data_IF_139660317269
#
_entry.id   IF_139660317269
#
_cell.length_a   1.000
_cell.length_b   1.000
_cell.length_c   1.000
_cell.angle_alpha   90.00
_cell.angle_beta   90.00
_cell.angle_gamma   90.00
#
_symmetry.space_group_name_H-M   'P 1'
#
loop_
_entity.id
_entity.type
_entity.pdbx_description
1 polymer ?
#
# COMPACT_ATOMS: atom_id res chain seq x y z
N UNK A 1 -10.49 -47.68 -17.77
CA UNK A 1 -9.53 -48.28 -17.20
C UNK A 1 -8.70 -47.79 -15.99
N UNK A 2 -8.94 -47.69 -15.02
CA UNK A 2 -8.76 -48.53 -14.11
C UNK A 2 -7.21 -48.53 -13.85
N UNK A 3 -6.91 -47.91 -12.97
CA UNK A 3 -6.01 -48.69 -11.57
C UNK A 3 -4.54 -48.15 -11.57
N UNK A 4 -4.19 -47.48 -10.52
CA UNK A 4 -3.50 -47.87 -9.51
C UNK A 4 -2.27 -46.74 -8.01
N UNK A 5 -3.78 -46.72 -7.08
CA UNK A 5 -2.80 -46.18 -6.09
C UNK A 5 -2.55 -47.19 -5.43
N UNK A 6 -1.46 -47.39 -4.45
CA UNK A 6 -1.07 -48.41 -3.26
C UNK A 6 -0.84 -47.13 -1.75
N UNK A 7 -1.14 -47.87 -0.62
CA UNK A 7 -1.49 -47.26 0.63
C UNK A 7 -1.03 -47.19 1.99
N UNK A 8 -1.79 -46.60 2.53
CA UNK A 8 -1.81 -46.09 3.80
C UNK A 8 -1.31 -47.25 4.70
N UNK A 9 -0.47 -46.94 6.11
CA UNK A 9 -0.62 -47.78 7.27
C UNK A 9 0.25 -48.49 7.72
N UNK A 10 1.19 -47.95 9.07
CA UNK A 10 0.98 -48.74 10.09
C UNK A 10 1.97 -48.11 11.47
N UNK A 11 0.89 -47.74 12.72
CA UNK A 11 1.29 -47.06 14.06
C UNK A 11 1.86 -47.89 14.49
N UNK A 12 2.75 -47.73 15.50
CA UNK A 12 3.73 -48.10 16.97
C UNK A 12 4.05 -47.36 17.56
N UNK A 13 3.45 -47.08 18.81
CA UNK A 13 3.05 -47.24 20.33
C UNK A 13 4.20 -46.85 20.60
N UNK A 14 4.42 -46.09 22.08
CA UNK A 14 4.61 -45.58 23.24
C UNK A 14 6.24 -46.05 23.36
N UNK A 15 5.91 -44.77 24.28
CA UNK A 15 6.58 -44.66 25.96
C UNK A 15 6.31 -43.40 26.84
N UNK A 16 5.67 -43.45 27.93
CA UNK A 16 5.74 -42.54 28.49
C UNK A 16 6.80 -42.78 30.17
N UNK A 17 6.29 -41.71 30.76
CA UNK A 17 7.56 -41.54 32.02
C UNK A 17 8.25 -41.02 31.71
N UNK A 18 9.02 -39.82 32.93
CA UNK A 18 8.91 -39.64 34.38
C UNK A 18 8.68 -38.52 34.53
N UNK A 19 7.80 -38.03 35.12
CA UNK A 19 8.20 -36.75 36.44
C UNK A 19 9.26 -36.91 37.48
N UNK A 20 10.11 -36.04 37.61
CA UNK A 20 10.70 -35.60 39.06
C UNK A 20 10.54 -34.32 39.49
N UNK A 21 9.43 -34.17 40.86
CA UNK A 21 9.92 -32.85 41.41
C UNK A 21 10.71 -32.93 42.37
N UNK A 22 11.46 -32.19 42.63
CA UNK A 22 12.06 -32.44 43.68
C UNK A 22 12.07 -30.42 43.85
N UNK A 23 11.34 -29.73 45.04
CA UNK A 23 11.56 -29.61 46.26
C UNK A 23 12.38 -28.50 46.77
N UNK A 24 12.16 -27.48 47.71
CA UNK A 24 12.58 -26.32 48.42
C UNK A 24 13.59 -27.04 49.32
N UNK A 25 14.06 -26.01 49.12
CA UNK A 25 15.36 -25.75 50.50
C UNK A 25 15.18 -24.26 50.83
N UNK A 26 14.37 -23.63 51.94
CA UNK A 26 14.54 -22.22 52.43
C UNK A 26 15.85 -22.40 53.28
N UNK A 27 16.95 -21.32 53.26
CA UNK A 27 17.35 -21.05 54.47
C UNK A 27 17.89 -19.42 54.24
N UNK A 28 17.38 -19.41 55.63
CA UNK A 28 17.37 -17.77 56.39
C UNK A 28 18.50 -17.81 57.18
N UNK A 29 19.24 -16.30 56.91
CA UNK A 29 20.25 -16.08 57.97
C UNK A 29 21.51 -14.99 57.21
N UNK A 30 21.59 -13.91 58.31
CA UNK A 30 21.38 -13.11 59.13
C UNK A 30 21.95 -11.37 58.56
N UNK A 31 21.70 -10.72 59.64
CA UNK A 31 22.38 -9.22 59.68
C UNK A 31 24.03 -8.24 59.78
N UNK A 32 24.32 -7.59 59.03
CA UNK A 32 24.95 -6.52 59.58
C UNK A 32 25.78 -5.93 58.78
N UNK A 33 25.46 -4.32 58.89
CA UNK A 33 26.35 -3.80 58.65
C UNK A 33 27.39 -3.23 57.99
N UNK A 34 27.34 -2.36 57.18
CA UNK A 34 28.36 -1.09 56.86
C UNK A 34 27.52 0.14 55.55
N UNK A 35 27.77 1.02 56.52
CA UNK A 35 27.21 2.59 55.60
C UNK A 35 28.22 2.66 54.78
N UNK A 36 28.44 2.33 53.62
CA UNK A 36 29.40 3.49 52.88
C UNK A 36 28.71 4.37 52.35
N UNK A 37 28.22 5.29 52.42
CA UNK A 37 28.27 6.73 51.31
C UNK A 37 29.28 6.76 50.47
N UNK A 38 28.86 6.31 49.22
CA UNK A 38 29.29 6.62 47.88
C UNK A 38 29.20 7.37 47.29
N UNK A 39 29.46 8.72 47.69
CA UNK A 39 29.29 9.76 46.03
C UNK A 39 29.59 8.63 44.81
N UNK A 40 28.59 8.14 43.91
CA UNK A 40 28.73 7.37 42.53
C UNK A 40 28.47 8.91 42.14
N UNK A 41 29.51 9.10 41.70
CA UNK A 41 29.26 10.72 40.37
C UNK A 41 28.09 9.81 39.00
N UNK A 42 27.39 10.76 39.08
CA UNK A 42 26.32 10.76 37.62
C UNK A 42 27.12 10.34 36.33
N UNK A 43 27.57 9.24 36.16
CA UNK A 43 28.22 9.32 34.85
C UNK A 43 26.82 8.96 33.85
N UNK A 44 26.55 10.26 33.06
CA UNK A 44 25.90 10.05 31.74
C UNK A 44 26.77 9.07 30.47
N UNK A 45 26.53 8.10 31.44
CA UNK A 45 26.41 6.57 30.27
C UNK A 45 25.28 6.92 29.38
N UNK A 46 25.94 6.93 28.37
CA UNK A 46 24.64 7.20 27.30
C UNK A 46 24.26 5.81 27.13
N UNK A 47 22.82 5.04 27.47
CA UNK A 47 22.12 4.06 27.58
C UNK A 47 22.11 4.32 26.03
N UNK A 48 22.95 2.95 24.86
CA UNK A 48 23.04 2.06 24.28
C UNK A 48 21.11 1.96 24.31
N UNK A 49 19.94 2.44 23.33
CA UNK A 49 19.18 2.05 22.68
C UNK A 49 18.86 1.40 21.36
N UNK A 50 18.01 0.42 21.26
CA UNK A 50 17.61 -0.19 19.89
C UNK A 50 16.09 -0.29 19.43
N UNK A 51 15.93 0.27 18.71
CA UNK A 51 14.68 -0.21 17.52
C UNK A 51 14.65 -0.81 16.77
N UNK A 52 13.07 -1.24 16.90
CA UNK A 52 13.05 -3.07 15.64
C UNK A 52 12.18 -2.10 14.96
N UNK A 53 12.50 -2.12 13.89
CA UNK A 53 12.00 -1.60 12.45
C UNK A 53 11.13 -3.29 11.61
N UNK A 54 10.06 -2.98 11.05
CA UNK A 54 9.27 -4.10 10.52
C UNK A 54 9.22 -3.22 8.74
N UNK A 55 10.01 -4.01 8.23
CA UNK A 55 9.02 -3.30 6.25
C UNK A 55 8.96 -4.12 5.65
N UNK A 56 8.26 -4.08 4.86
CA UNK A 56 8.21 -4.71 3.03
C UNK A 56 9.13 -4.90 2.36
N UNK A 57 9.40 -6.22 2.32
CA UNK A 57 10.12 -6.60 0.92
C UNK A 57 9.37 -7.07 -0.10
N UNK A 58 9.84 -6.40 -0.81
CA UNK A 58 9.36 -6.47 -2.59
C UNK A 58 9.83 -7.20 -3.45
N UNK A 59 9.06 -7.97 -4.07
CA UNK A 59 9.52 -8.88 -5.31
C UNK A 59 10.77 -8.20 -6.13
N UNK A 60 12.33 -8.92 -6.67
CA UNK A 60 13.06 -8.12 -7.21
C UNK A 60 12.38 -7.28 -8.71
N UNK A 61 11.51 -7.59 -9.18
CA UNK A 61 11.00 -6.90 -10.45
C UNK A 61 10.68 -5.26 -9.85
N UNK A 62 10.16 -5.44 -8.72
CA UNK A 62 9.72 -3.68 -8.50
C UNK A 62 10.60 -3.13 -7.45
N UNK A 63 11.56 -3.97 -6.67
CA UNK A 63 11.96 -3.82 -5.18
C UNK A 63 13.32 -3.68 -4.38
N UNK A 64 14.46 -4.17 -5.61
CA UNK A 64 15.68 -4.73 -4.93
C UNK A 64 16.72 -3.29 -4.58
N UNK A 65 15.83 -2.12 -5.15
CA UNK A 65 16.39 -0.94 -4.96
C UNK A 65 15.63 -0.39 -3.88
N UNK A 66 14.70 -0.73 -3.42
CA UNK A 66 13.90 -0.77 -1.61
C UNK A 66 14.82 -0.82 -0.44
N UNK A 67 15.30 -2.56 -0.48
CA UNK A 67 15.83 -2.59 0.32
C UNK A 67 17.20 -2.32 0.53
N UNK A 68 18.39 -2.24 -0.49
CA UNK A 68 19.56 -1.35 -0.20
C UNK A 68 19.15 -0.22 0.51
N UNK A 69 17.72 0.50 0.37
CA UNK A 69 18.15 2.48 0.93
C UNK A 69 17.30 1.59 2.24
N UNK A 70 17.35 1.08 2.50
CA UNK A 70 17.04 0.99 4.31
C UNK A 70 18.52 0.38 5.13
N UNK A 71 19.02 -0.17 4.35
CA UNK A 71 20.67 -0.38 4.74
C UNK A 71 21.48 1.26 4.74
N UNK A 72 21.10 1.94 3.89
CA UNK A 72 22.09 3.16 3.63
C UNK A 72 20.95 3.99 4.78
N UNK A 73 20.28 3.97 4.54
CA UNK A 73 19.54 5.06 5.68
C UNK A 73 19.93 4.54 7.09
N UNK A 74 19.94 3.85 7.98
CA UNK A 74 19.95 3.46 8.69
C UNK A 74 21.39 3.04 9.21
N UNK A 75 22.62 3.21 8.08
CA UNK A 75 23.79 3.44 7.85
C UNK A 75 24.10 4.81 8.72
N UNK A 76 23.44 5.76 7.44
CA UNK A 76 23.45 7.48 7.27
C UNK A 76 22.96 7.63 8.74
N UNK A 77 21.58 7.42 9.61
CA UNK A 77 21.14 7.57 11.13
C UNK A 77 22.41 6.98 12.46
N UNK A 78 23.11 6.08 11.95
CA UNK A 78 23.73 5.81 12.85
C UNK A 78 24.91 6.59 12.96
N UNK A 79 25.79 7.55 11.85
CA UNK A 79 26.71 8.59 12.29
C UNK A 79 25.89 9.66 12.77
N UNK A 80 24.82 10.06 12.27
CA UNK A 80 24.39 10.99 13.19
C UNK A 80 23.80 10.81 15.14
N UNK A 81 23.39 9.60 15.05
CA UNK A 81 23.05 9.11 16.52
C UNK A 81 23.27 7.75 17.11
N UNK A 82 25.09 7.51 17.23
CA UNK A 82 25.52 6.38 17.63
C UNK A 82 25.57 5.70 18.71
N UNK A 83 24.58 6.35 19.60
CA UNK A 83 23.58 5.83 20.94
C UNK A 83 22.54 4.73 20.09
N UNK A 84 21.72 5.08 18.88
CA UNK A 84 20.62 4.19 18.61
C UNK A 84 21.44 3.22 17.95
N UNK A 85 20.67 1.64 17.84
CA UNK A 85 20.64 1.04 16.74
C UNK A 85 19.66 0.67 16.23
N UNK A 86 19.29 0.53 15.29
CA UNK A 86 17.99 0.31 14.15
C UNK A 86 18.53 -1.16 13.88
N UNK A 87 17.56 -2.42 13.92
CA UNK A 87 17.44 -3.77 13.64
C UNK A 87 16.05 -3.56 12.64
N UNK A 88 16.49 -3.81 11.09
CA UNK A 88 15.69 -3.66 10.24
C UNK A 88 15.17 -5.42 10.32
N UNK A 89 13.77 -5.60 10.10
CA UNK A 89 12.87 -7.11 9.62
C UNK A 89 12.63 -6.70 8.70
N UNK A 90 12.71 -7.56 7.49
CA UNK A 90 12.37 -7.50 6.21
C UNK A 90 11.14 -9.12 5.90
N UNK A 91 9.75 -8.08 5.72
CA UNK A 91 8.84 -9.33 5.62
C UNK A 91 8.08 -8.88 4.15
N UNK A 92 7.90 -9.96 3.53
CA UNK A 92 7.28 -10.49 2.27
C UNK A 92 6.07 -9.45 2.39
N UNK A 93 5.73 -8.30 1.36
CA UNK A 93 4.94 -7.45 1.14
C UNK A 93 3.03 -7.95 1.19
N UNK A 94 3.46 -9.44 0.58
CA UNK A 94 1.93 -10.24 0.76
C UNK A 94 1.67 -10.74 2.41
N UNK A 95 2.78 -10.65 3.07
CA UNK A 95 2.51 -10.89 4.34
C UNK A 95 2.68 -10.28 5.34
N UNK A 96 3.18 -8.73 5.43
CA UNK A 96 3.25 -7.86 5.98
C UNK A 96 1.94 -8.16 7.31
N UNK A 97 1.33 -7.48 6.54
CA UNK A 97 -0.03 -6.63 7.69
C UNK A 97 -0.63 -8.07 8.45
N UNK A 98 -0.47 -9.16 7.63
CA UNK A 98 -0.52 -10.76 8.74
C UNK A 98 0.32 -10.94 10.05
N UNK A 99 1.91 -10.71 9.13
CA UNK A 99 2.70 -10.28 10.70
C UNK A 99 2.50 -9.83 11.53
N UNK A 100 2.27 -8.99 11.20
CA UNK A 100 2.47 -7.29 11.89
C UNK A 100 1.24 -7.60 13.13
N UNK A 101 -0.30 -7.79 12.25
CA UNK A 101 -1.10 -8.06 13.30
C UNK A 101 -1.18 -9.11 14.32
N UNK A 102 -0.24 -10.49 13.70
CA UNK A 102 -0.06 -11.19 15.11
C UNK A 102 0.91 -11.05 15.71
N UNK A 103 1.97 -10.11 15.57
CA UNK A 103 2.93 -9.76 16.71
C UNK A 103 2.31 -8.87 17.21
N UNK A 104 1.52 -7.80 17.16
CA UNK A 104 0.68 -7.13 17.73
C UNK A 104 -0.20 -7.34 19.28
N UNK A 105 -0.83 -9.26 18.73
CA UNK A 105 -1.90 -9.47 19.30
C UNK A 105 -0.98 -10.75 20.47
N UNK A 106 0.33 -11.07 20.36
CA UNK A 106 1.21 -11.52 21.04
C UNK A 106 2.09 -11.05 21.85
N UNK A 107 1.82 -9.26 21.87
CA UNK A 107 2.39 -9.08 22.43
C UNK A 107 4.09 -8.59 22.44
N UNK A 108 4.41 -8.86 21.12
CA UNK A 108 5.35 -8.46 20.44
C UNK A 108 5.49 -7.39 18.99
N UNK A 109 5.29 -6.67 19.15
CA UNK A 109 4.92 -5.56 18.13
C UNK A 109 6.59 -4.70 18.17
N UNK A 110 6.98 -4.84 17.09
CA UNK A 110 7.82 -3.76 16.73
C UNK A 110 7.90 -2.46 17.01
N UNK A 111 8.98 -1.62 16.87
CA UNK A 111 9.06 -0.24 17.42
C UNK A 111 8.14 0.68 16.15
N UNK A 112 8.43 0.08 15.22
CA UNK A 112 8.09 0.98 13.82
C UNK A 112 7.75 0.01 12.97
N UNK A 113 6.48 -0.04 12.59
CA UNK A 113 6.46 -1.04 11.22
C UNK A 113 5.56 -0.33 10.61
N UNK A 114 6.32 -0.96 9.22
CA UNK A 114 5.71 -0.37 8.05
C UNK A 114 4.02 -1.40 7.48
N UNK A 115 2.81 -0.55 7.00
CA UNK A 115 1.59 -1.19 6.86
C UNK A 115 1.03 -0.32 6.05
N UNK A 116 -0.26 -1.36 5.35
CA UNK A 116 -1.48 -0.88 4.57
C UNK A 116 -2.66 -0.53 5.51
N UNK A 117 -2.33 -1.03 6.71
CA UNK A 117 -3.76 -0.82 7.65
C UNK A 117 -3.70 -0.58 9.04
N UNK A 118 -3.65 0.79 9.75
CA UNK A 118 -3.29 1.10 11.23
C UNK A 118 -4.76 1.36 11.73
N UNK A 119 -5.81 1.69 11.19
CA UNK A 119 -7.01 2.24 11.67
C UNK A 119 -7.42 1.08 12.82
N UNK A 120 -7.45 -0.04 13.13
CA UNK A 120 -7.60 -1.64 14.15
C UNK A 120 -6.38 -0.88 14.94
N UNK A 121 -5.27 -0.60 14.88
CA UNK A 121 -4.39 -0.67 15.70
C UNK A 121 -4.40 0.85 16.79
N UNK A 122 -4.87 1.88 15.54
CA UNK A 122 -5.36 2.86 16.64
C UNK A 122 -6.76 2.58 17.50
N UNK A 123 -7.46 2.27 17.16
CA UNK A 123 -8.99 1.72 17.97
C UNK A 123 -8.03 0.86 19.48
N UNK A 124 -7.80 -0.64 18.95
CA UNK A 124 -6.66 -0.34 20.38
C UNK A 124 -5.75 0.51 20.74
N UNK A 125 -5.83 1.47 20.88
CA UNK A 125 -4.86 2.83 21.38
C UNK A 125 -3.30 1.67 21.28
N UNK A 126 -2.51 1.46 20.17
CA UNK A 126 -1.56 0.57 20.24
C UNK A 126 -0.44 2.00 19.70
N UNK A 127 -1.07 2.84 18.97
CA UNK A 127 -0.22 3.58 17.89
C UNK A 127 0.16 4.78 18.83
N UNK A 128 1.53 5.37 18.79
CA UNK A 128 1.65 7.48 19.21
C UNK A 128 0.71 7.78 17.99
N UNK A 129 0.13 8.61 18.32
CA UNK A 129 -0.12 10.03 17.07
C UNK A 129 0.89 10.33 16.32
N UNK A 130 0.75 11.29 15.46
CA UNK A 130 2.18 11.78 14.51
C UNK A 130 2.22 12.80 15.76
N UNK A 131 1.47 13.97 16.23
CA UNK A 131 1.78 14.80 16.83
C UNK A 131 2.51 14.82 18.21
N UNK A 132 2.68 13.43 18.48
CA UNK A 132 3.44 12.91 20.17
C UNK A 132 5.17 13.09 18.83
N UNK A 133 5.21 11.96 17.76
CA UNK A 133 6.42 12.21 17.06
C UNK A 133 7.25 13.10 16.83
N UNK A 134 6.58 13.93 15.96
CA UNK A 134 7.15 15.31 15.19
C UNK A 134 6.39 16.53 15.55
N UNK A 135 7.41 17.56 15.67
CA UNK A 135 7.14 18.88 15.50
C UNK A 135 6.19 19.56 14.66
N UNK A 136 5.48 20.70 14.59
CA UNK A 136 4.35 21.33 14.34
C UNK A 136 5.08 21.37 12.32
N UNK A 137 6.07 22.21 12.45
CA UNK A 137 6.69 22.33 11.09
C UNK A 137 6.93 20.98 10.23
N UNK A 138 7.59 19.84 10.76
CA UNK A 138 7.46 18.37 10.02
C UNK A 138 6.14 18.12 10.10
N UNK A 139 5.28 18.01 10.71
CA UNK A 139 3.73 17.99 10.33
C UNK A 139 3.67 18.92 9.19
N UNK A 140 3.36 19.72 9.07
CA UNK A 140 2.41 20.58 7.87
C UNK A 140 3.63 20.46 6.36
N UNK A 141 4.62 19.67 6.90
CA UNK A 141 5.29 19.26 5.20
C UNK A 141 4.94 17.74 4.56
N UNK A 142 4.42 17.29 5.41
CA UNK A 142 3.12 16.01 4.63
C UNK A 142 2.15 16.52 3.48
N UNK A 143 2.26 16.02 2.58
CA UNK A 143 1.05 16.33 1.27
C UNK A 143 -0.35 15.94 2.03
N UNK A 144 -1.09 17.22 2.14
CA UNK A 144 -2.00 17.33 3.12
C UNK A 144 -2.89 15.78 2.37
N UNK A 145 -3.40 15.33 1.66
CA UNK A 145 -3.98 14.09 1.24
C UNK A 145 -3.82 13.18 2.13
N UNK A 146 -2.67 12.96 1.82
CA UNK A 146 -2.28 11.43 2.25
C UNK A 146 -2.11 11.74 3.92
N UNK A 147 -1.70 12.65 4.45
CA UNK A 147 -1.52 13.01 5.71
C UNK A 147 -2.92 12.75 6.60
N UNK A 148 -3.77 13.27 5.92
CA UNK A 148 -5.27 13.07 6.27
C UNK A 148 -5.89 12.01 6.10
N UNK A 149 -5.20 11.19 5.04
CA UNK A 149 -5.60 9.54 4.40
C UNK A 149 -5.15 8.93 5.68
N UNK A 150 -3.99 9.03 6.56
CA UNK A 150 -3.63 8.63 7.54
C UNK A 150 -4.13 8.82 9.23
N UNK A 151 -5.55 9.57 9.14
CA UNK A 151 -6.24 10.04 10.05
C UNK A 151 -7.29 8.78 10.54
N UNK A 152 -7.75 8.54 11.55
CA UNK A 152 -8.75 7.64 12.58
C UNK A 152 -9.37 8.89 13.43
N UNK A 153 -10.17 8.81 13.50
CA UNK A 153 -10.78 9.50 14.83
C UNK A 153 -10.73 11.25 14.68
N UNK A 154 -10.32 11.71 13.92
CA UNK A 154 -9.57 13.08 13.69
C UNK A 154 -7.65 13.04 13.90
N UNK A 155 -7.04 11.97 14.72
CA UNK A 155 -5.83 11.67 15.05
C UNK A 155 -5.66 11.35 13.52
N UNK A 156 -4.19 11.36 13.51
CA UNK A 156 -3.11 11.21 12.88
C UNK A 156 -2.38 10.35 13.15
N UNK A 157 -1.99 8.91 12.68
CA UNK A 157 -1.53 7.70 13.23
C UNK A 157 -0.70 7.60 11.96
N UNK A 158 -1.10 7.24 11.05
CA UNK A 158 -0.29 6.97 9.31
C UNK A 158 0.19 7.68 9.13
N UNK A 159 1.97 7.30 9.39
CA UNK A 159 2.91 8.26 8.65
C UNK A 159 2.84 8.14 7.29
N UNK A 160 2.84 8.60 6.03
CA UNK A 160 2.73 8.47 5.07
C UNK A 160 4.00 7.75 4.62
N UNK A 161 4.31 7.34 4.07
CA UNK A 161 4.98 6.33 3.13
C UNK A 161 4.94 5.17 2.13
N UNK A 162 6.17 5.92 0.86
CA UNK A 162 5.91 4.73 -0.13
C UNK A 162 4.66 4.97 -1.49
N UNK A 163 4.46 6.36 -1.28
CA UNK A 163 3.43 6.78 -1.77
C UNK A 163 3.60 6.43 -3.11
N UNK A 164 2.02 6.66 -4.12
CA UNK A 164 2.09 6.59 -5.54
C UNK A 164 0.68 7.17 -5.92
N UNK A 165 0.37 7.62 -7.04
CA UNK A 165 -0.75 8.16 -7.63
C UNK A 165 -0.45 7.75 -9.43
N UNK A 166 -1.67 7.03 -9.92
CA UNK A 166 -1.70 6.08 -10.92
C UNK A 166 -2.27 7.23 -11.86
N UNK A 167 -1.66 6.71 -13.31
CA UNK A 167 -2.05 7.40 -14.33
C UNK A 167 -2.14 6.43 -16.01
N UNK A 168 -3.11 7.11 -16.64
CA UNK A 168 -3.59 6.33 -17.89
C UNK A 168 -1.75 6.21 -18.86
N UNK A 169 -1.26 4.81 -18.70
CA UNK A 169 -0.04 5.24 -20.06
C UNK A 169 -0.76 4.52 -20.99
N UNK A 170 0.09 4.64 -22.07
CA UNK A 170 -0.51 4.28 -23.28
C UNK A 170 0.90 3.77 -24.16
N UNK A 171 1.12 2.64 -25.10
CA UNK A 171 1.95 2.78 -26.30
C UNK A 171 2.29 3.74 -27.02
N UNK A 172 2.77 4.32 -27.35
CA UNK A 172 3.27 5.61 -27.88
C UNK A 172 3.05 4.91 -29.78
N UNK A 173 4.07 3.66 -30.04
CA UNK A 173 3.89 3.31 -31.09
C UNK A 173 2.35 2.82 -31.49
N UNK A 174 1.69 1.99 -30.66
CA UNK A 174 0.28 1.63 -30.83
C UNK A 174 -0.59 2.82 -31.57
N UNK A 175 -0.46 3.66 -31.06
CA UNK A 175 -0.96 4.94 -30.97
C UNK A 175 -1.11 5.67 -31.81
N UNK A 176 0.25 5.63 -32.40
CA UNK A 176 0.92 6.57 -33.58
C UNK A 176 0.20 5.32 -34.98
N UNK A 177 0.17 4.31 -35.05
CA UNK A 177 -0.15 3.23 -36.08
C UNK A 177 -2.09 3.55 -35.96
N UNK A 178 -2.23 3.35 -34.94
CA UNK A 178 -3.83 3.48 -34.76
C UNK A 178 -4.22 4.98 -34.82
N UNK A 179 -3.04 6.19 -35.25
CA UNK A 179 -3.49 7.98 -35.64
C UNK A 179 -4.68 8.36 -34.67
N UNK A 180 -4.24 8.01 -33.22
CA UNK A 180 -4.84 8.48 -31.91
C UNK A 180 -4.23 8.91 -30.95
N UNK A 181 -4.38 10.00 -30.27
CA UNK A 181 -4.09 11.16 -29.17
C UNK A 181 -4.61 10.02 -27.90
N UNK A 182 -3.50 10.73 -26.88
CA UNK A 182 -4.26 10.19 -25.16
C UNK A 182 -6.04 10.77 -24.77
N UNK A 183 -7.23 10.13 -24.58
CA UNK A 183 -7.90 10.11 -24.59
C UNK A 183 -8.24 11.25 -23.02
N UNK A 184 -9.33 12.46 -23.46
CA UNK A 184 -9.26 13.48 -22.21
C UNK A 184 -10.69 12.80 -21.60
N UNK A 185 -12.02 12.02 -22.05
CA UNK A 185 -13.03 11.51 -21.35
C UNK A 185 -13.26 10.18 -21.84
N UNK A 186 -14.41 9.66 -21.28
CA UNK A 186 -14.63 8.32 -21.47
C UNK A 186 -14.87 7.59 -23.19
N UNK A 187 -15.60 8.78 -23.63
CA UNK A 187 -16.20 8.42 -25.09
C UNK A 187 -14.55 8.42 -25.99
N UNK A 188 -13.96 9.07 -25.64
CA UNK A 188 -12.51 9.15 -26.90
C UNK A 188 -11.44 7.82 -26.14
N UNK A 189 -11.44 7.63 -24.88
CA UNK A 189 -10.95 6.49 -24.52
C UNK A 189 -11.73 5.17 -25.51
N UNK A 190 -12.94 4.95 -25.12
CA UNK A 190 -13.69 4.07 -25.77
C UNK A 190 -13.82 3.60 -27.49
N UNK A 191 -13.41 4.80 -27.82
CA UNK A 191 -12.95 5.41 -29.77
C UNK A 191 -11.48 5.02 -29.54
N UNK A 192 -10.62 5.34 -29.25
CA UNK A 192 -8.87 4.86 -28.98
C UNK A 192 -8.90 3.49 -28.66
N UNK A 193 -9.84 2.35 -27.54
CA UNK A 193 -9.65 1.57 -27.51
C UNK A 193 -10.59 0.52 -28.85
N UNK A 194 -11.04 1.38 -29.54
CA UNK A 194 -11.54 0.58 -30.71
C UNK A 194 -10.80 0.73 -32.18
N UNK A 195 -10.15 1.78 -32.10
CA UNK A 195 -9.19 1.95 -33.12
C UNK A 195 -7.74 1.06 -32.43
N UNK A 196 -7.55 0.83 -31.89
CA UNK A 196 -6.28 -0.25 -30.99
C UNK A 196 -6.52 -1.72 -31.00
N UNK A 197 -8.09 -2.07 -31.49
CA UNK A 197 -8.87 -3.03 -31.53
C UNK A 197 -8.55 -3.17 -33.16
N UNK A 198 -9.14 -2.19 -33.82
CA UNK A 198 -9.05 -2.55 -35.99
C UNK A 198 -7.44 -2.65 -36.06
N UNK A 199 -7.14 -2.53 -35.54
CA UNK A 199 -5.29 -2.52 -35.84
C UNK A 199 -4.83 -3.46 -35.62
N UNK A 200 -5.35 -4.67 -34.77
CA UNK A 200 -5.10 -6.22 -34.06
C UNK A 200 -4.41 -5.95 -32.65
N UNK A 201 -4.41 -4.75 -31.61
CA UNK A 201 -4.14 -4.90 -30.26
C UNK A 201 -5.17 -6.02 -29.81
N UNK A 202 -4.36 -6.81 -28.90
CA UNK A 202 -5.13 -7.83 -28.16
C UNK A 202 -5.87 -7.22 -27.41
N UNK A 203 -5.56 -6.77 -26.53
CA UNK A 203 -6.44 -5.98 -25.51
C UNK A 203 -6.06 -4.06 -25.64
N UNK A 204 -6.77 -3.91 -25.62
CA UNK A 204 -6.84 -2.59 -26.34
C UNK A 204 -6.66 -1.65 -24.88
N UNK A 205 -7.21 -1.49 -23.82
CA UNK A 205 -7.14 -1.23 -22.42
C UNK A 205 -6.86 -2.42 -21.67
N UNK A 206 -6.09 -2.63 -20.73
CA UNK A 206 -5.87 -3.37 -19.50
C UNK A 206 -6.22 -3.30 -18.74
N UNK A 207 -7.87 -4.07 -18.38
CA UNK A 207 -8.74 -3.53 -17.19
C UNK A 207 -8.40 -4.49 -16.24
N UNK A 208 -7.58 -4.25 -14.99
CA UNK A 208 -6.85 -5.04 -13.83
C UNK A 208 -7.80 -5.17 -12.90
N UNK A 209 -9.11 -6.40 -13.17
CA UNK A 209 -9.56 -6.62 -11.90
C UNK A 209 -9.75 -7.61 -11.11
N UNK A 210 -8.53 -8.48 -11.34
CA UNK A 210 -8.09 -9.74 -11.17
C UNK A 210 -7.49 -9.20 -9.55
N UNK A 211 -7.62 -10.50 -8.75
CA UNK A 211 -7.54 -9.79 -6.99
C UNK A 211 -6.11 -9.64 -6.35
N UNK A 212 -5.19 -9.21 -7.33
CA UNK A 212 -3.89 -8.56 -6.77
C UNK A 212 -4.51 -6.86 -5.93
N UNK A 213 -5.29 -6.59 -7.32
CA UNK A 213 -5.30 -4.66 -6.98
C UNK A 213 -7.39 -4.20 -7.58
N UNK A 214 -7.92 -5.66 -7.51
CA UNK A 214 -8.97 -4.82 -8.32
C UNK A 214 -9.28 -3.71 -7.66
N UNK A 215 -9.32 -3.41 -6.31
CA UNK A 215 -10.46 -2.25 -5.38
C UNK A 215 -9.33 -0.94 -6.48
N UNK A 216 -8.54 -1.20 -6.24
CA UNK A 216 -7.02 0.39 -6.79
C UNK A 216 -8.03 0.82 -8.46
N UNK A 217 -7.87 0.09 -9.37
CA UNK A 217 -8.54 -0.19 -10.64
C UNK A 217 -10.05 0.10 -10.68
N UNK A 218 -10.81 0.12 -9.44
CA UNK A 218 -11.97 0.10 -9.64
C UNK A 218 -12.41 1.41 -9.14
N UNK A 219 -11.58 1.81 -7.75
CA UNK A 219 -12.03 3.12 -7.27
C UNK A 219 -11.69 4.28 -8.07
N UNK A 220 -10.24 3.89 -9.03
CA UNK A 220 -10.35 5.14 -10.32
C UNK A 220 -11.28 4.99 -10.65
N UNK A 221 -11.75 3.78 -11.52
CA UNK A 221 -13.24 4.22 -12.57
C UNK A 221 -14.27 4.59 -11.85
N UNK A 222 -14.87 4.22 -10.40
CA UNK A 222 -15.81 4.83 -9.40
C UNK A 222 -15.34 6.59 -9.80
N UNK A 223 -14.65 6.93 -9.56
CA UNK A 223 -13.76 8.68 -9.21
C UNK A 223 -13.96 9.09 -10.63
N UNK A 224 -13.48 8.58 -11.50
CA UNK A 224 -13.59 8.82 -12.68
C UNK A 224 -15.59 9.24 -13.36
N UNK A 225 -16.00 8.30 -12.71
CA UNK A 225 -17.80 7.85 -12.90
C UNK A 225 -18.46 9.28 -12.05
N UNK A 226 -17.74 9.88 -11.14
CA UNK A 226 -17.78 10.31 -9.87
C UNK A 226 -19.20 9.69 -8.51
N UNK A 227 -18.36 8.61 -8.46
CA UNK A 227 -18.86 7.48 -7.09
C UNK A 227 -17.40 7.27 -6.09
N UNK A 228 -17.65 6.28 -5.72
CA UNK A 228 -16.64 6.25 -4.66
C UNK A 228 -16.87 4.56 -3.52
N UNK A 229 -16.04 4.70 -3.02
CA UNK A 229 -16.62 3.15 -1.87
C UNK A 229 -17.01 3.73 -0.88
N UNK A 230 -16.95 4.89 0.02
CA UNK A 230 -17.50 5.68 1.19
C UNK A 230 -17.92 6.77 0.92
N UNK A 231 -18.86 7.09 1.72
CA UNK A 231 -19.71 8.62 2.10
C UNK A 231 -19.70 8.67 3.14
N UNK A 232 -20.49 9.76 3.33
CA UNK A 232 -19.79 10.86 4.76
C UNK A 232 -19.88 9.98 6.27
N UNK A 233 -21.01 9.16 6.35
CA UNK A 233 -21.01 8.19 7.43
C UNK A 233 -20.75 6.40 7.02
N UNK A 234 -20.50 6.42 6.25
CA UNK A 234 -19.78 4.51 5.96
C UNK A 234 -19.08 4.31 4.72
N UNK A 235 -19.37 2.51 4.48
CA UNK A 235 -19.37 2.38 2.82
C UNK A 235 -20.27 2.77 2.22
N UNK A 236 -21.01 3.01 1.27
CA UNK A 236 -21.28 3.71 0.26
C UNK A 236 -21.36 3.11 -1.16
N UNK A 237 -21.33 1.91 -1.47
CA UNK A 237 -21.47 1.47 -2.75
C UNK A 237 -22.86 1.22 -3.81
N UNK A 238 -23.43 1.36 -2.80
CA UNK A 238 -25.21 1.35 -4.01
C UNK A 238 -25.71 2.60 -4.55
N UNK A 239 -24.71 3.30 -4.91
CA UNK A 239 -24.88 4.77 -5.60
C UNK A 239 -25.33 4.23 -7.01
N UNK A 240 -26.11 5.82 -7.64
CA UNK A 240 -26.29 5.95 -9.31
C UNK A 240 -25.25 5.84 -10.00
N UNK A 241 -23.54 6.19 -9.73
CA UNK A 241 -22.84 6.62 -10.37
C UNK A 241 -21.55 5.49 -10.35
N UNK A 242 -21.77 4.85 -9.24
CA UNK A 242 -21.35 3.45 -9.17
C UNK A 242 -21.93 2.37 -9.83
N UNK A 243 -23.12 2.31 -10.11
CA UNK A 243 -23.84 1.12 -10.72
C UNK A 243 -23.57 1.82 -12.20
N UNK A 244 -24.20 3.21 -12.48
CA UNK A 244 -23.98 3.16 -14.31
C UNK A 244 -22.09 3.17 -14.46
N UNK A 245 -21.09 3.16 -13.49
CA UNK A 245 -19.73 3.23 -13.85
C UNK A 245 -19.39 1.86 -14.23
N UNK A 246 -19.73 0.72 -13.47
CA UNK A 246 -19.67 -0.50 -13.74
C UNK A 246 -20.58 -1.11 -14.75
N UNK A 247 -21.60 -0.07 -15.58
CA UNK A 247 -22.33 -0.71 -16.16
C UNK A 247 -21.59 -0.22 -17.38
N UNK A 248 -21.12 0.72 -17.56
CA UNK A 248 -20.52 1.16 -19.02
C UNK A 248 -19.20 0.57 -18.77
N UNK A 249 -18.55 0.09 -17.88
CA UNK A 249 -17.21 -0.88 -18.51
C UNK A 249 -17.70 -2.15 -18.98
N UNK A 250 -18.97 -2.75 -18.29
CA UNK A 250 -19.65 -4.00 -18.58
C UNK A 250 -19.76 -3.62 -20.29
N UNK A 251 -20.59 -2.74 -20.55
CA UNK A 251 -21.22 -2.84 -21.59
C UNK A 251 -20.14 -2.36 -22.75
N UNK A 252 -19.32 -1.55 -22.69
CA UNK A 252 -18.34 -0.35 -23.61
C UNK A 252 -17.25 -0.92 -23.78
N UNK A 253 -16.85 -1.26 -22.63
CA UNK A 253 -15.21 -2.05 -22.40
C UNK A 253 -14.85 -3.51 -22.82
N UNK A 254 -15.98 -3.97 -21.64
CA UNK A 254 -16.30 -6.16 -21.75
C UNK A 254 -16.73 -6.37 -22.94
N UNK A 255 -18.28 -6.42 -23.08
CA UNK A 255 -19.05 -6.35 -24.29
C UNK A 255 -18.55 -5.92 -25.32
N UNK A 256 -17.85 -5.18 -26.09
CA UNK A 256 -17.31 -4.77 -27.24
C UNK A 256 -16.18 -5.61 -27.07
N UNK A 257 -15.61 -6.24 -26.56
CA UNK A 257 -14.30 -6.99 -26.42
C UNK A 257 -12.84 -5.76 -26.50
N UNK A 258 -13.03 -5.14 -25.99
CA UNK A 258 -12.04 -4.47 -25.87
C UNK A 258 -10.89 -3.84 -24.41
N UNK A 259 -11.72 -4.82 -23.73
CA UNK A 259 -10.68 -4.81 -22.23
C UNK A 259 -10.02 -6.45 -21.95
N UNK A 260 -9.57 -7.24 -23.15
CA UNK A 260 -9.43 -8.37 -23.27
C UNK A 260 -10.43 -9.52 -22.77
N UNK A 261 -10.32 -10.77 -22.86
CA UNK A 261 -11.31 -11.78 -22.13
C UNK A 261 -11.53 -12.33 -20.83
N UNK A 262 -10.62 -11.91 -20.35
CA UNK A 262 -11.00 -11.89 -19.11
C UNK A 262 -10.62 -10.92 -17.94
N UNK A 263 -11.40 -9.39 -17.78
CA UNK A 263 -10.70 -8.44 -16.95
C UNK A 263 -10.87 -8.83 -15.54
N UNK A 264 -11.50 -9.36 -15.08
CA UNK A 264 -11.64 -10.06 -13.89
C UNK A 264 -10.64 -11.13 -13.24
N UNK A 265 -9.65 -11.60 -14.15
CA UNK A 265 -8.33 -12.38 -14.00
C UNK A 265 -7.26 -11.74 -13.90
N UNK A 266 -7.34 -10.56 -14.47
CA UNK A 266 -6.21 -9.69 -15.00
C UNK A 266 -5.65 -8.76 -13.94
N UNK A 267 -4.37 -9.36 -13.43
CA UNK A 267 -3.62 -8.79 -12.27
C UNK A 267 -2.98 -7.63 -12.87
N UNK A 268 -2.76 -7.18 -11.76
CA UNK A 268 -1.83 -5.64 -12.40
C UNK A 268 -0.12 -5.86 -12.66
N UNK A 269 0.22 -7.17 -11.76
CA UNK A 269 1.87 -7.67 -12.53
C UNK A 269 1.77 -8.12 -13.85
N UNK A 270 0.97 -9.29 -13.78
CA UNK A 270 0.42 -9.46 -15.56
C UNK A 270 -0.21 -8.39 -16.40
N UNK A 271 -0.30 -7.32 -16.25
CA UNK A 271 -0.78 -6.35 -17.28
C UNK A 271 0.55 -5.45 -17.54
N UNK A 272 1.19 -5.46 -16.43
CA UNK A 272 2.65 -4.54 -16.81
C UNK A 272 3.40 -5.74 -17.87
N UNK A 273 3.34 -7.00 -17.49
CA UNK A 273 4.34 -8.06 -18.08
C UNK A 273 3.65 -7.74 -19.71
N UNK A 274 2.56 -7.58 -19.69
CA UNK A 274 1.77 -7.94 -21.26
C UNK A 274 1.74 -6.27 -21.84
N UNK A 275 1.03 -4.94 -21.19
CA UNK A 275 2.00 -3.82 -21.93
C UNK A 275 3.32 -4.12 -22.18
N UNK A 276 4.47 -4.62 -21.41
CA UNK A 276 5.87 -4.50 -21.87
C UNK A 276 5.98 -5.31 -23.27
N UNK A 277 5.25 -6.28 -23.42
CA UNK A 277 5.08 -7.10 -24.54
C UNK A 277 4.20 -6.51 -25.94
N UNK A 278 3.91 -5.34 -25.32
CA UNK A 278 3.30 -4.65 -26.91
C UNK A 278 1.77 -5.44 -26.56
N UNK A 279 1.12 -5.90 -26.11
CA UNK A 279 0.07 -6.81 -26.06
C UNK A 279 -0.95 -5.90 -25.31
N UNK A 280 -1.16 -4.84 -24.67
CA UNK A 280 -2.05 -3.98 -23.97
C UNK A 280 -1.82 -2.72 -24.66
N UNK A 281 -2.80 -1.53 -25.51
CA UNK A 281 -2.45 -0.61 -25.90
C UNK A 281 -2.24 0.28 -24.72
N UNK A 282 -3.18 0.60 -24.11
CA UNK A 282 -3.64 1.29 -23.14
C UNK A 282 -3.97 0.76 -21.42
N UNK A 283 -3.76 1.38 -20.26
CA UNK A 283 -4.12 0.82 -18.61
C UNK A 283 -3.95 1.62 -17.82
N UNK A 284 -4.44 1.87 -16.36
CA UNK A 284 -4.11 2.32 -15.86
C UNK A 284 -2.74 1.88 -14.96
N UNK A 285 -1.71 2.58 -14.61
CA UNK A 285 -0.22 2.43 -13.59
C UNK A 285 0.28 3.47 -13.35
N UNK A 286 1.33 2.89 -12.32
CA UNK A 286 2.12 3.31 -11.54
C UNK A 286 3.13 3.82 -11.87
N UNK A 287 4.52 4.96 -10.98
CA UNK A 287 5.26 5.29 -12.17
C UNK A 287 6.25 4.31 -11.63
N UNK A 288 6.56 3.27 -11.53
CA UNK A 288 7.32 2.08 -11.26
C UNK A 288 7.22 1.48 -12.74
N UNK A 289 5.88 1.69 -13.04
CA UNK A 289 6.42 0.54 -14.72
C UNK A 289 6.80 1.59 -15.93
N UNK A 290 7.62 2.91 -15.74
CA UNK A 290 8.23 3.70 -16.44
C UNK A 290 9.38 3.06 -16.38
N UNK A 291 10.26 2.90 -15.20
CA UNK A 291 11.46 1.91 -15.31
C UNK A 291 11.65 0.66 -16.19
N UNK A 292 10.26 -0.10 -16.06
CA UNK A 292 10.30 -1.60 -16.36
C UNK A 292 10.20 -1.17 -18.10
N UNK A 293 9.55 -0.40 -18.95
CA UNK A 293 9.03 0.11 -20.01
C UNK A 293 10.12 0.58 -20.66
N UNK A 294 11.16 1.35 -19.82
CA UNK A 294 13.04 1.62 -20.21
C UNK A 294 13.31 1.20 -20.44
N UNK A 295 13.71 0.09 -19.79
CA UNK A 295 14.23 -1.38 -19.52
C UNK A 295 14.28 -2.12 -20.65
N UNK A 296 12.62 -2.26 -21.22
CA UNK A 296 12.08 -3.26 -21.58
C UNK A 296 12.15 -2.41 -23.61
N UNK A 297 13.04 -0.88 -23.47
CA UNK A 297 12.78 -0.71 -24.50
C UNK A 297 11.47 -0.27 -25.12
N UNK A 298 9.92 -0.03 -24.28
CA UNK A 298 8.80 -0.23 -24.80
C UNK A 298 8.28 1.57 -25.18
N UNK A 299 8.07 1.93 -26.05
CA UNK A 299 7.93 3.56 -26.30
C UNK A 299 6.58 3.17 -25.59
N UNK A 300 6.76 4.60 -24.67
CA UNK A 300 5.19 5.39 -23.75
C UNK A 300 4.75 6.16 -23.86
N UNK A 301 4.29 6.72 -23.40
CA UNK A 301 3.16 8.25 -22.87
C UNK A 301 2.69 7.98 -21.87
N UNK A 302 2.31 8.75 -20.91
CA UNK A 302 1.19 8.88 -20.08
C UNK A 302 0.54 10.26 -19.86
N UNK A 303 -0.77 10.08 -19.25
CA UNK A 303 -1.37 11.23 -19.62
C UNK A 303 -2.32 11.01 -17.65
N UNK A 304 -3.04 12.17 -17.50
CA UNK A 304 -4.38 11.90 -16.83
C UNK A 304 -5.29 11.15 -16.98
N UNK A 305 -6.05 10.57 -15.88
CA UNK A 305 -7.33 9.24 -16.04
C UNK A 305 -8.27 10.50 -16.36
N UNK A 306 -9.08 9.89 -17.53
CA UNK A 306 -10.37 11.11 -17.89
C UNK A 306 -11.34 11.12 -17.13
N UNK A 307 -12.23 11.41 -16.77
CA UNK A 307 -13.21 11.80 -16.48
C UNK A 307 -14.31 11.14 -17.45
N UNK A 308 -15.74 10.73 -17.12
CA UNK A 308 -16.86 10.55 -17.75
C UNK A 308 -17.09 11.55 -18.82
N UNK A 309 -17.30 12.66 -18.19
CA UNK A 309 -18.15 13.92 -19.51
C UNK A 309 -16.39 14.73 -20.07
N UNK A 310 -15.44 14.76 -19.55
CA UNK A 310 -14.25 15.04 -19.84
C UNK A 310 -13.17 15.74 -18.96
N UNK A 311 -12.23 16.29 -18.99
CA UNK A 311 -11.53 16.55 -17.73
C UNK A 311 -10.43 15.14 -17.22
N UNK A 312 -9.89 16.07 -16.25
CA UNK A 312 -8.87 14.95 -15.15
C UNK A 312 -9.60 14.25 -13.76
N UNK A 313 -10.04 12.90 -13.56
CA UNK A 313 -10.33 12.69 -12.81
C UNK A 313 -9.77 12.75 -11.75
N UNK A 314 -10.13 12.96 -10.34
CA UNK A 314 -9.14 13.02 -9.13
C UNK A 314 -8.35 11.42 -9.10
N UNK A 315 -7.09 11.70 -8.80
CA UNK A 315 -6.48 10.34 -9.18
C UNK A 315 -6.56 9.74 -7.67
N UNK A 316 -6.28 8.60 -7.77
CA UNK A 316 -6.47 7.32 -6.21
C UNK A 316 -4.46 7.80 -6.08
N UNK A 317 -5.11 7.80 -4.52
CA UNK A 317 -3.58 7.65 -3.72
C UNK A 317 -3.51 6.57 -2.97
N UNK A 318 -2.29 6.36 -2.78
CA UNK A 318 -2.18 4.76 -2.66
C UNK A 318 -0.99 5.23 -1.66
N UNK A 319 -0.63 4.95 -0.55
CA UNK A 319 0.69 4.94 0.50
C UNK A 319 0.48 3.55 1.46
N UNK A 320 1.83 3.16 1.37
CA UNK A 320 1.98 2.21 2.97
C UNK A 320 2.45 3.41 3.69
N UNK A 321 2.20 3.30 5.07
CA UNK A 321 2.18 4.01 6.46
C UNK A 321 3.18 3.24 7.19
N UNK A 322 4.06 4.42 7.68
CA UNK A 322 4.99 3.77 9.03
C UNK A 322 4.15 3.82 10.02
N UNK A 323 4.22 3.39 11.12
CA UNK A 323 3.59 3.17 12.55
C UNK A 323 4.37 3.30 13.49
N UNK A 324 4.14 3.93 14.54
CA UNK A 324 4.86 4.08 15.84
C UNK A 324 4.06 2.94 17.02
N UNK A 325 4.40 2.04 17.25
CA UNK A 325 4.15 1.18 18.57
C UNK A 325 4.28 1.79 20.32
N UNK A 326 3.75 2.13 20.58
CA UNK A 326 3.49 2.39 22.05
C UNK A 326 4.34 1.25 23.31
N UNK A 327 3.82 0.06 22.25
CA UNK A 327 4.44 -1.23 23.85
C UNK A 327 5.77 -1.46 23.81
N UNK A 328 6.66 -0.56 23.21
CA UNK A 328 8.39 -0.74 24.16
C UNK A 328 8.44 0.42 24.61
N UNK A 329 7.22 1.62 24.85
CA UNK A 329 7.80 2.86 25.26
C UNK A 329 8.77 3.12 25.07
N UNK A 330 9.25 3.49 23.40
CA UNK A 330 10.66 4.14 22.75
C UNK A 330 10.22 5.45 21.92
N UNK A 331 9.07 6.04 22.90
CA UNK A 331 8.42 7.26 21.54
C UNK A 331 9.61 8.45 20.80
N UNK A 332 10.78 8.31 21.87
CA UNK A 332 11.77 9.65 21.73
C UNK A 332 12.39 8.92 20.22
N UNK A 333 13.11 7.88 20.76
CA UNK A 333 13.87 7.14 19.60
C UNK A 333 13.55 7.15 17.98
N UNK A 334 11.42 6.72 18.54
CA UNK A 334 10.96 6.58 17.17
C UNK A 334 10.79 8.09 16.23
N UNK A 335 10.44 8.95 17.30
CA UNK A 335 10.12 10.36 16.82
C UNK A 335 11.43 11.23 16.25
N UNK A 336 12.73 10.82 16.74
CA UNK A 336 14.26 11.27 16.10
C UNK A 336 14.44 10.37 15.05
N UNK A 337 14.14 9.08 15.15
CA UNK A 337 14.44 8.19 13.68
C UNK A 337 13.45 8.59 12.45
N UNK A 338 12.15 8.87 12.76
CA UNK A 338 11.26 9.45 11.88
C UNK A 338 11.68 10.95 11.82
N UNK A 339 12.16 11.68 12.45
CA UNK A 339 12.16 13.06 11.80
C UNK A 339 13.28 12.80 10.66
N UNK A 340 14.83 12.37 11.62
CA UNK A 340 15.49 11.85 10.59
C UNK A 340 15.38 11.38 9.04
N UNK A 341 14.40 10.46 9.18
CA UNK A 341 13.83 9.71 8.01
C UNK A 341 13.11 10.44 7.14
N UNK A 342 12.29 11.48 7.32
CA UNK A 342 11.49 12.60 6.30
C UNK A 342 12.36 14.00 6.39
N UNK A 343 13.80 13.38 7.19
CA UNK A 343 14.49 15.19 6.47
C UNK A 343 14.80 15.45 5.17
N UNK A 344 15.47 16.38 4.70
CA UNK A 344 15.44 16.39 3.03
C UNK A 344 16.71 16.45 2.79
N UNK A 345 17.68 15.41 3.56
CA UNK A 345 19.06 14.68 3.14
C UNK A 345 18.15 13.44 3.21
N UNK A 346 17.63 12.77 3.97
CA UNK A 346 17.30 11.55 4.28
C UNK A 346 16.34 11.18 2.45
N UNK A 347 15.17 12.16 2.52
CA UNK A 347 14.60 12.18 1.58
C UNK A 347 15.18 11.99 0.31
N UNK A 348 15.93 12.87 -0.46
CA UNK A 348 17.06 12.30 -1.43
C UNK A 348 17.12 10.61 -1.82
N UNK A 349 17.46 10.28 -0.20
CA UNK A 349 17.87 8.40 -0.97
C UNK A 349 16.95 7.69 -0.87
N UNK A 350 16.07 7.86 -0.32
CA UNK A 350 14.23 7.41 -0.29
C UNK A 350 13.49 7.58 -1.72
N UNK A 351 13.56 9.19 -1.71
CA UNK A 351 12.20 9.52 -2.46
C UNK A 351 13.37 9.50 -4.20
N UNK A 352 14.60 9.55 -4.54
CA UNK A 352 15.23 9.53 -5.52
C UNK A 352 14.94 8.30 -6.36
N UNK A 353 14.16 7.66 -6.45
CA UNK A 353 13.87 6.27 -7.20
C UNK A 353 12.42 6.44 -7.71
N UNK A 354 12.20 5.20 -9.39
CA UNK A 354 10.51 5.74 -9.72
C UNK A 354 10.06 4.96 -8.94
N UNK A 355 10.00 4.15 -7.94
CA UNK A 355 9.45 2.91 -7.16
C UNK A 355 8.67 3.81 -6.26
N UNK A 356 8.72 4.95 -5.70
CA UNK A 356 7.74 5.82 -4.62
C UNK A 356 7.40 7.24 -4.83
N UNK A 357 6.29 7.94 -4.68
CA UNK A 357 6.61 9.36 -4.78
C UNK A 357 7.16 10.33 -3.21
N UNK A 358 7.33 11.70 -3.42
CA UNK A 358 7.63 11.73 -2.28
C UNK A 358 6.25 12.34 -1.53
N UNK A 359 6.36 12.14 -0.27
CA UNK A 359 5.37 11.96 0.99
C UNK A 359 5.20 13.71 1.70
N UNK A 360 6.19 14.68 1.35
CA UNK A 360 6.28 16.05 2.28
C UNK A 360 6.83 16.82 0.16
N UNK A 361 6.47 18.35 0.94
CA UNK A 361 6.55 19.29 0.34
C UNK A 361 8.16 19.48 -0.10
N UNK A 362 8.58 19.79 1.00
CA UNK A 362 10.21 19.76 0.68
C UNK A 362 10.77 19.05 -0.31
N UNK A 363 10.54 17.63 -0.17
CA UNK A 363 10.75 16.37 -0.88
C UNK A 363 10.56 16.07 -2.62
N UNK A 364 9.09 16.89 -2.88
CA UNK A 364 8.67 17.19 -3.69
C UNK A 364 9.41 18.49 -4.58
N UNK A 365 9.55 19.38 -4.14
CA UNK A 365 10.21 20.71 -4.14
C UNK A 365 11.95 20.16 -4.94
N UNK A 366 12.56 19.24 -3.91
CA UNK A 366 13.68 18.76 -3.88
C UNK A 366 13.48 17.96 -5.68
N UNK A 367 12.50 17.54 -5.48
CA UNK A 367 12.40 16.66 -6.71
C UNK A 367 12.52 17.40 -8.40
N UNK A 368 11.35 18.50 -7.85
CA UNK A 368 11.27 19.05 -8.74
C UNK A 368 12.46 20.51 -9.56
N UNK A 369 13.15 20.40 -8.73
CA UNK A 369 14.51 21.10 -9.42
C UNK A 369 15.74 20.33 -10.22
N UNK A 370 15.24 18.78 -9.88
CA UNK A 370 15.80 18.15 -10.84
C UNK A 370 15.68 17.83 -12.56
N UNK A 371 16.02 18.28 -13.29
CA UNK A 371 15.34 17.73 -14.73
C UNK A 371 15.40 16.58 -15.03
N UNK A 372 16.17 15.61 -14.19
CA UNK A 372 16.43 14.12 -14.45
C UNK A 372 14.83 13.63 -13.99
N UNK A 373 14.23 14.43 -13.04
CA UNK A 373 13.07 13.69 -12.17
C UNK A 373 11.85 14.51 -12.97
N UNK A 374 11.88 14.91 -14.49
CA UNK A 374 10.75 15.40 -15.17
C UNK A 374 9.67 14.35 -15.47
N UNK A 375 10.08 13.01 -15.81
CA UNK A 375 8.94 11.81 -15.68
C UNK A 375 8.23 11.78 -14.31
N UNK A 376 8.52 12.01 -13.17
CA UNK A 376 7.50 12.11 -11.90
C UNK A 376 6.75 13.19 -11.59
N UNK A 377 7.05 14.30 -12.25
CA UNK A 377 6.22 15.61 -12.17
C UNK A 377 4.80 15.97 -12.44
N UNK A 378 4.28 15.12 -13.22
CA UNK A 378 3.36 15.05 -13.34
C UNK A 378 2.24 14.28 -12.10
N UNK A 379 2.67 13.12 -11.85
CA UNK A 379 2.66 11.95 -10.51
C UNK A 379 2.46 13.26 -9.42
N UNK A 380 3.90 13.64 -9.05
CA UNK A 380 3.93 14.79 -8.35
C UNK A 380 2.80 15.80 -8.45
N UNK A 381 1.97 16.45 -9.57
CA UNK A 381 1.46 17.41 -9.44
C UNK A 381 -0.27 16.64 -9.19
N UNK A 382 -0.77 15.52 -9.25
CA UNK A 382 -1.56 14.95 -8.90
C UNK A 382 -1.97 14.60 -7.75
N UNK A 383 -0.83 14.58 -6.93
CA UNK A 383 -0.70 13.96 -5.05
C UNK A 383 -1.50 15.37 -4.19
N UNK A 384 -1.87 15.94 -4.78
CA UNK A 384 -2.81 16.99 -3.75
C UNK A 384 -4.14 16.78 -3.66
N UNK A 385 -4.29 16.43 -5.29
CA UNK A 385 -6.17 16.14 -4.89
C UNK A 385 -6.04 14.51 -5.20
N UNK A 386 -5.14 13.85 -4.27
CA UNK A 386 -5.79 11.75 -4.12
C UNK A 386 -6.56 11.89 -3.59
N UNK A 387 -7.92 11.23 -4.15
CA UNK A 387 -8.25 10.21 -3.22
C UNK A 387 -8.13 8.95 -3.05
N UNK A 388 -8.59 8.17 -1.45
CA UNK A 388 -8.07 7.39 -0.61
C UNK A 388 -9.16 6.43 -0.87
N UNK A 389 -8.35 4.86 -0.85
CA UNK A 389 -9.61 3.72 -0.32
C UNK A 389 -9.78 4.41 1.53
N UNK A 390 -10.79 3.67 1.94
CA UNK A 390 -11.03 3.91 3.45
C UNK A 390 -10.61 3.89 4.46
N UNK A 391 -9.37 3.38 3.94
CA UNK A 391 -8.24 3.15 4.88
C UNK A 391 -8.10 3.16 6.67
N UNK A 392 -8.55 3.95 6.77
CA UNK A 392 -9.01 5.31 7.96
C UNK A 392 -10.32 4.06 8.93
N UNK A 393 -11.01 2.82 8.12
CA UNK A 393 -11.71 2.05 8.65
C UNK A 393 -11.06 1.13 9.36
N UNK A 394 -11.32 0.60 10.48
CA UNK A 394 -10.93 -0.63 11.09
C UNK A 394 -11.66 -1.89 10.30
N UNK A 395 -12.12 -1.92 9.56
CA UNK A 395 -13.13 -2.63 8.65
C UNK A 395 -12.62 -3.13 6.86
N UNK A 396 -11.83 -1.96 6.64
CA UNK A 396 -10.99 -1.41 5.52
C UNK A 396 -10.47 -3.22 4.91
N UNK A 397 -9.71 -4.15 5.89
CA UNK A 397 -9.49 -5.08 5.28
C UNK A 397 -9.97 -5.91 4.88
N UNK A 398 -10.76 -6.31 5.79
CA UNK A 398 -12.66 -7.36 5.14
C UNK A 398 -12.72 -6.60 3.75
N UNK A 399 -13.59 -5.61 3.90
CA UNK A 399 -14.49 -4.85 2.87
C UNK A 399 -13.37 -5.26 1.15
N UNK A 400 -11.72 -4.47 1.55
CA UNK A 400 -11.29 -4.73 0.43
C UNK A 400 -10.58 -6.11 -0.52
N UNK A 401 -10.79 -6.87 0.77
CA UNK A 401 -10.54 -8.87 0.14
C UNK A 401 -11.65 -8.99 -0.54
N UNK A 402 -13.33 -8.62 0.35
CA UNK A 402 -14.35 -8.58 -0.35
C UNK A 402 -14.38 -7.52 -2.24
N UNK A 403 -14.18 -6.87 -2.03
CA UNK A 403 -14.04 -6.07 -3.49
C UNK A 403 -13.00 -6.74 -4.38
N UNK A 404 -11.78 -7.03 -3.30
CA UNK A 404 -11.00 -8.48 -4.81
C UNK A 404 -11.43 -9.61 -5.49
N UNK A 405 -12.22 -10.07 -4.60
CA UNK A 405 -13.23 -11.05 -4.53
C UNK A 405 -14.41 -11.24 -5.47
N UNK A 406 -15.14 -9.89 -5.50
CA UNK A 406 -16.06 -9.79 -6.17
C UNK A 406 -16.27 -8.96 -7.38
N UNK A 407 -16.16 -7.63 -7.19
CA UNK A 407 -16.02 -6.43 -8.22
C UNK A 407 -16.06 -6.93 -10.06
N UNK A 408 -14.92 -7.54 -9.85
CA UNK A 408 -14.76 -8.12 -11.09
C UNK A 408 -15.88 -8.67 -11.90
N UNK A 409 -17.07 -9.38 -11.12
CA UNK A 409 -17.84 -10.09 -11.69
C UNK A 409 -19.02 -9.05 -12.41
N UNK A 410 -19.19 -7.82 -11.60
CA UNK A 410 -19.85 -6.93 -12.05
C UNK A 410 -19.75 -6.84 -13.52
N UNK A 411 -18.76 -6.45 -14.21
CA UNK A 411 -18.24 -6.48 -15.30
C UNK A 411 -18.34 -7.34 -16.67
N UNK A 412 -18.61 -8.34 -16.41
CA UNK A 412 -18.61 -9.58 -17.25
C UNK A 412 -19.73 -9.90 -17.72
N UNK A 413 -19.26 -10.39 -19.00
CA UNK A 413 -20.71 -10.38 -19.63
C UNK A 413 -21.61 -11.37 -19.00
N UNK A 414 -23.22 -10.21 -18.80
CA UNK A 414 -24.03 -10.88 -18.22
C UNK A 414 -23.88 -10.52 -16.88
N UNK A 415 -22.66 -10.48 -16.13
CA UNK A 415 -22.82 -9.50 -15.07
C UNK A 415 -24.10 -8.70 -14.44
N UNK A 416 -24.16 -8.50 -13.31
CA UNK A 416 -25.06 -7.39 -12.43
C UNK A 416 -24.80 -6.40 -11.45
N UNK A 417 -23.86 -5.10 -12.26
CA UNK A 417 -23.59 -4.13 -11.32
C UNK A 417 -24.12 -3.60 -9.80
N UNK A 418 -25.79 -4.01 -10.30
CA UNK A 418 -26.14 -3.31 -9.47
C UNK A 418 -25.95 -4.40 -7.90
N UNK A 419 -26.23 -6.20 -8.40
CA UNK A 419 -26.41 -7.12 -7.19
C UNK A 419 -25.04 -7.26 -6.83
N UNK A 420 -24.14 -6.83 -7.58
CA UNK A 420 -22.43 -7.09 -7.09
C UNK A 420 -22.40 -5.81 -5.79
N UNK A 421 -22.97 -4.62 -6.02
CA UNK A 421 -22.54 -3.83 -5.41
C UNK A 421 -23.56 -3.75 -4.27
N UNK A 422 -24.63 -4.45 -4.04
CA UNK A 422 -25.26 -5.01 -3.08
C UNK A 422 -25.14 -6.06 -2.12
N UNK A 423 -23.73 -6.81 -2.82
CA UNK A 423 -23.47 -7.78 -1.99
C UNK A 423 -21.92 -7.00 -1.27
N UNK A 424 -21.46 -6.60 -2.38
CA UNK A 424 -20.21 -5.93 -1.48
C UNK A 424 -20.69 -4.88 0.07
N UNK A 425 -22.02 -4.07 -0.27
CA UNK A 425 -22.74 -3.23 0.70
C UNK A 425 -22.86 -3.95 1.81
N UNK A 426 -23.59 -5.07 1.94
CA UNK A 426 -23.74 -6.15 3.21
C UNK A 426 -22.58 -6.63 3.21
N UNK A 427 -21.50 -7.11 2.78
CA UNK A 427 -20.25 -7.70 3.22
C UNK A 427 -19.43 -6.49 4.14
N UNK A 428 -19.46 -5.43 3.60
CA UNK A 428 -19.00 -4.10 4.32
C UNK A 428 -19.75 -3.94 5.94
N UNK A 429 -21.19 -3.85 5.64
CA UNK A 429 -21.49 -3.58 6.88
C UNK A 429 -21.57 -5.12 8.44
N UNK A 430 -21.09 -5.69 7.68
CA UNK A 430 -21.03 -7.13 8.45
C UNK A 430 -19.68 -6.80 9.38
N UNK A 431 -18.34 -6.37 8.18
CA UNK A 431 -17.41 -6.19 8.55
C UNK A 431 -17.11 -5.22 9.39
N UNK A 432 -18.37 -4.10 9.57
CA UNK A 432 -18.02 -2.95 10.07
C UNK A 432 -18.57 -3.28 11.39
N UNK A 433 -19.80 -4.12 11.89
CA UNK A 433 -20.31 -4.56 13.29
C UNK A 433 -19.13 -5.24 13.77
N UNK A 434 -18.34 -5.93 13.01
CA UNK A 434 -17.25 -7.11 14.12
C UNK A 434 -15.98 -6.28 14.49
N UNK A 435 -15.90 -4.94 14.17
CA UNK A 435 -14.89 -4.32 14.02
C UNK A 435 -15.34 -3.27 15.17
N UNK A 436 -16.42 -2.73 15.43
CA UNK A 436 -17.25 -2.14 16.53
C UNK A 436 -17.51 -2.54 17.54
N UNK A 437 -17.33 -4.02 18.16
CA UNK A 437 -17.95 -4.67 19.60
C UNK A 437 -16.47 -5.69 19.54
#
# INVERSE_FOLDING_TARGET
MWQNLPPIWRATKGWAKAVRRRRFLLQTAGLAGAAAYGLSGCGSGSSKSSLDLMVASYDQSVGSAIGDQWDQVVKAYKKVNPDVTVHVERIPFAKLDRTLAQRVKAGNAPDIAQSNVFATFADQRKLYPVSELFDIPTQADFTQSFAQAGTAHYVQYGIPFMASTPRLFYNTTLFGRAGISAPGSWDELHSSAKALKAIGVRTPYGLQLGPEAAEDEALAWLLAGGGTYAGVTGYDFVTNSNIATLTWLRDRLVGEGLAGAAPQLLDRTAAYGQFLRGQIGMMIAHPVLMNAADQAKVPYAHAAFPQRDGGAAAPVGLSDWLLAFKQNGRKAECGEFLTYLYSRKSARTYGGGQAALPVTASASDSLRSDPAQRPLWKFIDQMPRAEFQPVNQASWPDVRAAIREDIGSAVVRGGDPRAVLQALDTKASRAEIRTSG
#
